data_IF_100394059659
#
_entry.id   IF_100394059659
#
_cell.length_a   1.000
_cell.length_b   1.000
_cell.length_c   1.000
_cell.angle_alpha   90.00
_cell.angle_beta   90.00
_cell.angle_gamma   90.00
#
_symmetry.space_group_name_H-M   'P 1'
#
loop_
_entity.id
_entity.type
_entity.pdbx_description
1 polymer ?
#
# COMPACT_ATOMS: atom_id res chain seq x y z
N UNK A 1 26.01 20.50 1.17
CA UNK A 1 24.58 21.27 1.85
C UNK A 1 23.69 20.49 0.29
N UNK A 2 23.81 19.06 0.48
CA UNK A 2 22.75 18.12 -0.58
C UNK A 2 21.56 18.72 -0.02
N UNK A 3 21.20 19.19 -1.31
CA UNK A 3 19.54 19.30 -1.91
C UNK A 3 19.07 18.07 -1.95
N UNK A 4 18.19 17.65 -1.16
CA UNK A 4 17.33 16.30 -1.09
C UNK A 4 16.30 16.60 -2.50
N UNK A 5 16.40 16.41 -3.15
CA UNK A 5 15.45 16.50 -4.35
C UNK A 5 14.19 16.14 -4.24
N UNK A 6 12.94 16.99 -4.43
CA UNK A 6 11.80 16.75 -4.18
C UNK A 6 11.17 16.07 -5.89
N UNK A 7 11.90 15.88 -6.47
CA UNK A 7 11.74 15.17 -7.95
C UNK A 7 11.92 13.47 -7.56
N UNK A 8 12.56 13.21 -7.05
CA UNK A 8 12.55 12.01 -7.30
C UNK A 8 11.35 10.84 -6.14
N UNK A 9 10.65 11.54 -5.53
CA UNK A 9 8.80 10.92 -4.98
C UNK A 9 8.01 10.83 -6.04
N UNK A 10 7.76 11.95 -6.80
CA UNK A 10 7.21 12.07 -8.14
C UNK A 10 7.59 10.96 -8.84
N UNK A 11 8.68 11.13 -9.49
CA UNK A 11 9.23 10.28 -10.33
C UNK A 11 8.76 8.39 -9.90
N UNK A 12 9.33 8.38 -8.62
CA UNK A 12 8.82 6.75 -8.37
C UNK A 12 7.90 6.77 -7.78
N UNK A 13 6.53 7.36 -7.58
CA UNK A 13 5.39 6.91 -7.85
C UNK A 13 4.70 6.88 -9.26
N UNK A 14 5.05 7.62 -10.11
CA UNK A 14 4.70 7.72 -11.32
C UNK A 14 5.72 6.52 -12.16
N UNK A 15 6.64 6.24 -11.56
CA UNK A 15 7.80 4.67 -11.45
C UNK A 15 6.99 3.32 -11.09
N UNK A 16 6.29 3.50 -10.36
CA UNK A 16 5.76 2.43 -9.75
C UNK A 16 3.86 2.19 -10.76
N UNK A 17 3.36 3.42 -10.68
CA UNK A 17 2.64 3.47 -11.59
C UNK A 17 2.74 3.09 -12.99
N UNK A 18 3.86 2.84 -13.59
CA UNK A 18 4.84 3.03 -15.21
C UNK A 18 4.94 1.36 -15.29
N UNK A 19 5.30 0.71 -14.10
CA UNK A 19 6.86 -0.22 -14.02
C UNK A 19 5.78 -1.27 -13.17
N UNK A 20 4.54 -1.04 -12.64
CA UNK A 20 3.02 -1.97 -11.95
C UNK A 20 1.77 -1.39 -12.48
N UNK A 21 1.34 -2.42 -12.95
CA UNK A 21 -0.21 -2.10 -13.08
C UNK A 21 -0.55 -1.27 -11.69
N UNK A 22 -1.20 -0.16 -11.18
CA UNK A 22 -1.88 0.20 -10.04
C UNK A 22 -3.13 -0.40 -9.71
N UNK A 23 -3.60 -1.12 -10.84
CA UNK A 23 -4.51 -2.60 -10.78
C UNK A 23 -4.82 -3.46 -10.20
N UNK A 24 -3.37 -4.12 -9.80
CA UNK A 24 -2.81 -5.51 -9.63
C UNK A 24 -2.23 -4.68 -7.82
N UNK A 25 -1.12 -3.91 -7.96
CA UNK A 25 -0.74 -3.32 -6.69
C UNK A 25 -1.64 -2.52 -5.83
N UNK A 26 -1.65 -3.32 -4.75
CA UNK A 26 -2.88 -2.47 -3.74
C UNK A 26 -4.26 -3.25 -3.78
N UNK A 27 -4.21 -4.17 -4.98
CA UNK A 27 -5.72 -4.30 -5.11
C UNK A 27 -6.32 -5.21 -3.98
N UNK A 28 -5.36 -5.73 -3.16
CA UNK A 28 -6.43 -7.10 -1.96
C UNK A 28 -6.90 -5.85 -1.22
N UNK A 29 -5.67 -4.84 -1.05
CA UNK A 29 -6.84 -3.86 -0.27
C UNK A 29 -7.33 -3.17 -0.45
N UNK A 30 -7.59 -2.90 -1.57
CA UNK A 30 -8.44 -1.76 -2.45
C UNK A 30 -10.02 -2.02 -2.30
N UNK A 31 -9.81 -3.47 -2.56
CA UNK A 31 -10.98 -4.26 -2.61
C UNK A 31 -11.38 -4.31 -2.02
N UNK A 32 -10.90 -4.79 -0.64
CA UNK A 32 -11.82 -5.09 0.32
C UNK A 32 -11.74 -3.76 0.84
N UNK A 33 -11.59 -2.32 1.09
CA UNK A 33 -11.93 -1.28 1.38
C UNK A 33 -13.09 -0.93 0.53
N UNK A 34 -13.15 -0.88 -0.58
CA UNK A 34 -14.37 -0.50 -1.28
C UNK A 34 -15.49 -1.25 -1.27
N UNK A 35 -15.11 -2.65 -0.63
CA UNK A 35 -16.67 -3.29 -0.19
C UNK A 35 -17.10 -3.21 1.37
N UNK A 36 -16.59 -2.33 2.29
CA UNK A 36 -16.70 -1.93 3.54
C UNK A 36 -16.76 -0.38 3.49
N UNK A 37 -16.23 0.39 2.87
CA UNK A 37 -16.27 1.68 2.93
C UNK A 37 -16.74 2.12 1.33
N UNK A 38 -18.02 2.71 2.06
CA UNK A 38 -19.10 3.65 0.56
C UNK A 38 -19.32 4.92 0.94
N UNK A 39 -18.61 5.54 1.91
CA UNK A 39 -17.92 6.60 1.98
C UNK A 39 -16.72 6.83 2.18
N UNK A 40 -16.20 7.95 0.91
CA UNK A 40 -14.72 7.85 0.79
C UNK A 40 -14.15 7.95 -0.27
N UNK A 41 -13.45 8.84 -0.80
CA UNK A 41 -13.22 9.08 -2.02
C UNK A 41 -12.20 7.81 -2.77
N UNK A 42 -12.08 7.38 -3.81
CA UNK A 42 -11.73 6.28 -4.41
C UNK A 42 -10.16 6.77 -4.50
N UNK A 43 -9.86 7.89 -4.67
CA UNK A 43 -8.36 8.36 -3.91
C UNK A 43 -7.98 8.05 -3.19
N UNK A 44 -8.91 8.74 -1.85
CA UNK A 44 -8.35 7.89 0.17
C UNK A 44 -8.11 6.95 -0.01
N UNK A 45 -9.16 5.75 -0.45
CA UNK A 45 -9.07 4.44 -0.26
C UNK A 45 -7.93 3.40 -1.04
N UNK A 46 -7.66 4.21 -2.47
CA UNK A 46 -6.17 3.90 -3.24
C UNK A 46 -5.09 4.40 -2.16
N UNK A 47 -4.86 5.24 -1.58
CA UNK A 47 -3.91 5.37 -1.01
C UNK A 47 -3.67 5.18 0.15
N UNK A 48 -4.57 4.50 0.72
CA UNK A 48 -4.27 3.82 1.79
C UNK A 48 -4.15 2.26 1.40
N UNK A 49 -4.66 1.48 0.14
CA UNK A 49 -4.46 0.43 -0.33
C UNK A 49 -2.69 0.47 -0.68
N UNK A 50 -2.37 1.57 -1.17
CA UNK A 50 -0.41 2.03 -1.76
C UNK A 50 0.29 1.53 -0.72
N UNK A 51 -0.13 2.40 0.17
CA UNK A 51 0.52 2.34 1.61
C UNK A 51 1.16 0.89 2.12
N UNK A 52 -0.63 0.53 2.52
CA UNK A 52 -0.17 -0.96 2.84
C UNK A 52 0.42 -1.94 2.13
N UNK A 53 0.44 -2.12 0.67
CA UNK A 53 1.19 -2.52 0.06
C UNK A 53 2.88 -2.24 -0.40
N UNK A 54 3.67 -1.14 -0.03
CA UNK A 54 4.41 -0.75 -0.05
C UNK A 54 5.14 -0.94 1.19
N UNK A 55 4.43 -1.25 2.23
CA UNK A 55 4.87 -1.42 3.71
C UNK A 55 5.53 -3.52 3.72
N UNK A 56 4.22 -4.22 2.76
CA UNK A 56 4.07 -5.48 2.90
C UNK A 56 5.74 -5.42 1.91
N UNK A 57 5.61 -4.88 0.84
CA UNK A 57 6.83 -5.21 0.34
C UNK A 57 8.35 -4.43 0.92
N UNK A 58 8.07 -4.04 2.00
CA UNK A 58 9.71 -3.55 2.50
C UNK A 58 9.80 -4.66 3.96
N UNK A 59 8.98 -5.67 3.91
CA UNK A 59 9.50 -6.58 4.93
C UNK A 59 9.27 -8.00 4.36
N UNK A 60 8.25 -8.21 3.57
CA UNK A 60 8.57 -9.60 2.74
C UNK A 60 9.65 -9.35 1.67
N UNK A 61 9.67 -8.44 0.53
CA UNK A 61 10.53 -8.32 -0.59
C UNK A 61 11.50 -7.56 -0.58
N UNK A 62 11.80 -6.49 0.42
CA UNK A 62 13.14 -5.77 1.26
C UNK A 62 13.02 -4.88 0.06
N UNK A 63 11.94 -3.95 -0.06
CA UNK A 63 11.85 -3.06 -0.52
C UNK A 63 12.27 -1.69 0.82
N UNK A 64 13.49 -1.08 0.01
CA UNK A 64 14.00 0.02 0.83
C UNK A 64 13.10 0.88 1.51
N UNK A 65 13.19 1.09 2.64
CA UNK A 65 12.26 1.60 4.12
C UNK A 65 12.45 3.42 3.57
N UNK A 66 13.74 3.72 3.44
CA UNK A 66 13.78 5.17 3.01
C UNK A 66 13.09 5.86 1.79
N UNK A 67 12.50 4.63 1.48
CA UNK A 67 11.90 5.11 0.01
C UNK A 67 10.40 4.82 0.30
N UNK A 68 10.19 3.77 0.92
CA UNK A 68 9.30 3.21 1.79
C UNK A 68 8.56 4.82 2.15
N UNK A 69 9.17 5.66 3.20
CA UNK A 69 9.22 6.60 4.17
C UNK A 69 8.67 8.27 3.01
N UNK A 70 9.50 8.13 2.13
CA UNK A 70 9.55 9.11 1.03
C UNK A 70 8.33 8.92 0.35
N UNK A 71 7.69 7.48 -0.33
CA UNK A 71 6.35 7.74 -0.46
C UNK A 71 5.49 7.78 -0.13
N UNK A 72 5.36 7.22 1.18
CA UNK A 72 4.37 7.34 1.93
C UNK A 72 3.97 8.56 2.58
N UNK A 73 4.79 9.53 2.84
CA UNK A 73 4.77 11.19 2.81
C UNK A 73 3.97 11.69 1.81
N UNK A 74 4.71 11.45 0.56
CA UNK A 74 3.92 11.87 -0.61
C UNK A 74 2.63 11.82 -1.02
N UNK A 75 2.08 10.20 -0.41
CA UNK A 75 0.85 9.71 -0.92
C UNK A 75 -0.21 10.56 0.13
N UNK A 76 0.50 10.70 1.48
CA UNK A 76 -0.36 11.27 2.55
C UNK A 76 -0.74 13.01 2.04
N UNK A 77 0.38 13.35 1.73
CA UNK A 77 0.11 15.01 1.21
C UNK A 77 -0.08 15.33 0.05
N UNK A 78 -0.73 14.31 -0.61
CA UNK A 78 -1.30 14.51 -2.17
C UNK A 78 -2.20 13.68 -2.75
N UNK A 79 -2.78 12.65 -2.05
CA UNK A 79 -3.82 11.84 -2.35
C UNK A 79 -4.92 11.61 -1.64
N UNK A 80 -4.77 12.45 -0.43
CA UNK A 80 -5.94 12.45 0.88
C UNK A 80 -5.33 11.21 1.76
N UNK A 81 -6.30 11.41 2.72
CA UNK A 81 -6.38 10.15 3.70
C UNK A 81 -7.62 9.76 4.38
N UNK A 82 -7.31 8.05 4.02
CA UNK A 82 -8.71 7.84 4.75
C UNK A 82 -8.71 6.93 6.05
N UNK A 83 -9.40 7.22 7.03
CA UNK A 83 -9.13 6.99 8.33
C UNK A 83 -9.97 5.03 9.02
N UNK A 84 -9.50 4.20 9.43
CA UNK A 84 -10.56 3.16 9.85
C UNK A 84 -9.77 3.37 11.15
N UNK A 85 -10.58 2.27 11.87
CA UNK A 85 -10.10 1.68 13.65
C UNK A 85 -9.51 -0.10 13.66
N UNK A 86 -8.81 0.03 14.22
CA UNK A 86 -8.28 -1.39 14.66
C UNK A 86 -9.66 -2.59 15.14
N UNK A 87 -10.91 -2.17 15.17
CA UNK A 87 -11.72 -2.81 15.43
C UNK A 87 -12.63 -3.38 13.95
N UNK A 88 -12.24 -2.82 12.93
CA UNK A 88 -12.55 -3.07 11.68
C UNK A 88 -11.66 -3.93 10.86
N UNK A 89 -10.53 -4.13 11.53
CA UNK A 89 -9.57 -5.11 10.57
C UNK A 89 -10.24 -6.43 10.51
N UNK A 90 -10.62 -6.86 11.25
CA UNK A 90 -11.31 -8.73 10.87
C UNK A 90 -12.24 -8.33 9.53
N UNK A 91 -13.56 -7.32 9.88
CA UNK A 91 -14.17 -6.62 8.44
C UNK A 91 -13.54 -6.95 7.36
N UNK A 92 -12.76 -5.78 7.44
CA UNK A 92 -11.85 -5.31 6.11
C UNK A 92 -11.02 -6.62 5.77
N UNK A 93 -10.33 -7.66 6.57
CA UNK A 93 -9.91 -9.07 6.12
C UNK A 93 -10.31 -9.67 5.67
N UNK A 94 -12.24 -10.00 6.45
CA UNK A 94 -12.84 -11.00 5.45
C UNK A 94 -13.21 -10.69 4.13
N UNK A 95 -13.28 -9.15 3.90
CA UNK A 95 -13.39 -8.74 2.91
C UNK A 95 -12.07 -9.07 1.65
N UNK A 96 -11.27 -9.45 1.82
CA UNK A 96 -10.17 -9.62 1.08
C UNK A 96 -9.97 -11.22 -0.04
N UNK A 97 -10.25 -10.93 -1.26
CA UNK A 97 -10.16 -12.39 -1.96
C UNK A 97 -9.24 -13.39 -1.58
N UNK A 98 -9.63 -15.13 -1.04
CA UNK A 98 -8.35 -15.42 -0.70
C UNK A 98 -7.29 -15.97 -1.65
N UNK A 99 -7.79 -15.50 -3.24
CA UNK A 99 -6.82 -15.68 -4.39
C UNK A 99 -5.64 -14.55 -4.23
N UNK A 100 -6.23 -13.41 -3.86
CA UNK A 100 -5.32 -12.11 -3.88
C UNK A 100 -4.24 -12.50 -2.78
N UNK A 101 -4.81 -12.93 -1.74
CA UNK A 101 -3.72 -13.35 -0.62
C UNK A 101 -2.65 -14.14 -0.86
N UNK A 102 -2.94 -15.28 -2.07
CA UNK A 102 -2.11 -16.07 -2.22
C UNK A 102 -0.95 -15.73 -3.47
N UNK A 103 -1.21 -14.05 -4.24
CA UNK A 103 -1.39 -13.74 -5.32
C UNK A 103 -1.24 -12.06 -4.80
N UNK A 104 -0.44 -11.95 -3.62
CA UNK A 104 -0.71 -10.44 -3.74
C UNK A 104 0.91 -9.91 -4.33
N UNK A 105 0.53 -8.81 -5.30
CA UNK A 105 1.67 -8.18 -6.16
C UNK A 105 2.83 -7.02 -4.89
N UNK A 106 3.95 -7.36 -4.51
CA UNK A 106 4.87 -7.04 -4.00
C UNK A 106 6.07 -6.21 -4.65
N UNK A 107 6.45 -5.10 -4.00
CA UNK A 107 8.42 -4.90 -4.96
C UNK A 107 9.27 -5.23 -4.19
N UNK A 108 10.23 -5.45 -4.83
CA UNK A 108 11.40 -5.34 -4.82
C UNK A 108 12.94 -4.57 -4.63
N UNK A 109 13.28 -4.58 -3.65
CA UNK A 109 14.72 -3.54 -3.31
C UNK A 109 14.98 -2.14 -4.94
N UNK A 110 14.73 -3.10 -6.06
CA UNK A 110 14.93 -2.91 -7.67
C UNK A 110 13.34 -2.30 -7.80
N UNK A 111 12.52 -2.53 -7.67
CA UNK A 111 10.83 -1.59 -8.15
C UNK A 111 10.87 -2.81 -8.82
N UNK A 112 10.89 -3.97 -8.72
CA UNK A 112 10.48 -4.98 -9.63
C UNK A 112 9.22 -5.83 -8.69
N UNK A 113 8.41 -6.04 -9.49
CA UNK A 113 6.83 -7.47 -8.89
C UNK A 113 7.34 -8.35 -8.74
N UNK A 114 7.03 -8.81 -7.56
CA UNK A 114 7.10 -10.57 -6.94
C UNK A 114 5.78 -10.76 -6.70
N UNK A 115 5.22 -11.93 -6.99
CA UNK A 115 4.14 -12.30 -6.47
C UNK A 115 4.23 -13.19 -5.40
N UNK A 116 4.03 -12.52 -3.69
CA UNK A 116 3.85 -13.61 -2.85
C UNK A 116 2.36 -13.66 -1.82
N UNK A 117 2.66 -14.85 -0.94
CA UNK A 117 1.78 -15.16 0.18
C UNK A 117 1.72 -14.45 0.95
N UNK A 118 0.38 -13.75 1.43
CA UNK A 118 0.20 -12.76 2.81
C UNK A 118 -0.73 -13.53 3.53
N UNK A 119 -0.73 -13.73 5.10
CA UNK A 119 -1.34 -14.27 5.82
C UNK A 119 -1.89 -13.12 6.82
N UNK A 120 -2.91 -13.54 7.50
CA UNK A 120 -3.87 -12.73 8.12
C UNK A 120 -2.82 -11.54 9.02
N UNK A 121 -1.74 -12.36 9.92
CA UNK A 121 -0.57 -11.52 10.42
C UNK A 121 -0.11 -10.26 9.48
N UNK A 122 0.59 -10.34 8.37
CA UNK A 122 1.07 -9.45 7.43
C UNK A 122 -0.29 -8.76 7.19
N UNK A 123 -1.26 -8.90 6.78
CA UNK A 123 -2.62 -7.40 6.39
C UNK A 123 -2.60 -7.10 7.84
N UNK A 124 -2.44 -7.06 9.04
CA UNK A 124 -2.86 -6.74 10.18
C UNK A 124 -1.73 -5.71 10.78
N UNK A 125 -0.30 -6.31 9.87
CA UNK A 125 0.35 -5.11 10.07
C UNK A 125 0.63 -4.29 9.61
N UNK A 126 0.29 -4.45 8.38
CA UNK A 126 -0.13 -3.24 7.05
C UNK A 126 -0.75 -2.07 7.51
N UNK A 127 -1.83 -2.92 8.32
CA UNK A 127 -3.21 -1.79 8.65
C UNK A 127 -2.77 -1.22 10.01
N UNK A 128 -2.03 -1.45 10.62
CA UNK A 128 -1.25 -0.98 12.06
C UNK A 128 -0.51 -0.23 11.58
N UNK A 129 0.43 -0.11 10.55
CA UNK A 129 1.74 0.56 10.11
C UNK A 129 0.83 2.27 9.49
N UNK A 130 -0.25 1.52 8.39
CA UNK A 130 -1.30 2.54 8.30
C UNK A 130 -2.31 3.76 9.21
N UNK A 131 -2.46 3.03 10.02
CA UNK A 131 -2.96 3.85 11.17
C UNK A 131 -2.03 4.18 12.58
N UNK A 132 -1.19 3.84 12.57
CA UNK A 132 -0.13 4.51 13.77
C UNK A 132 0.83 5.10 13.18
N UNK A 133 0.30 6.52 12.95
CA UNK A 133 1.16 7.87 12.06
C UNK A 133 2.17 8.11 12.99
#
# INVERSE_FOLDING_TARGET
MTQTNATEPREALAHIARTTLPEVFGEPFLSAFKAVYTQGSEEELMSAALICSLFLSAIKEGFPTDRLNIYVRYIWDNCGSFTFDCKMYDTIFEKIQPESLKQTALLDKDGKTHYKECCKQDIFEAFDFYTNR
#
